data_IF_512746102912
#
_entry.id   IF_512746102912
#
_cell.length_a   1.000
_cell.length_b   1.000
_cell.length_c   1.000
_cell.angle_alpha   90.00
_cell.angle_beta   90.00
_cell.angle_gamma   90.00
#
_symmetry.space_group_name_H-M   'P 1'
#
loop_
_entity.id
_entity.type
_entity.pdbx_description
1 polymer ?
#
# COMPACT_ATOMS: atom_id res chain seq x y z
N UNK A 1 -14.41 36.42 8.64
CA UNK A 1 -13.49 37.17 7.63
C UNK A 1 -13.86 36.19 6.10
N UNK A 2 -13.97 36.97 5.18
CA UNK A 2 -14.11 36.84 3.76
C UNK A 2 -13.16 35.18 3.26
N UNK A 3 -12.29 35.18 3.82
CA UNK A 3 -11.44 33.68 3.31
C UNK A 3 -11.11 33.03 4.73
N UNK A 4 -12.21 32.62 5.68
CA UNK A 4 -11.67 32.10 6.44
C UNK A 4 -11.76 30.42 5.99
N UNK A 5 -12.56 30.49 4.55
CA UNK A 5 -12.52 28.98 4.57
C UNK A 5 -11.42 28.26 3.42
N UNK A 6 -10.36 29.59 3.21
CA UNK A 6 -9.42 29.04 2.72
C UNK A 6 -7.82 28.73 3.83
N UNK A 7 -8.28 28.78 5.12
CA UNK A 7 -7.74 28.71 5.86
C UNK A 7 -7.15 26.97 6.11
N UNK A 8 -5.72 26.72 6.16
CA UNK A 8 -5.42 25.21 6.31
C UNK A 8 -6.32 23.97 7.14
N UNK A 9 -6.71 24.54 8.46
CA UNK A 9 -7.27 23.87 9.30
C UNK A 9 -9.03 23.80 9.35
N UNK A 10 -9.39 24.80 8.05
CA UNK A 10 -10.66 24.49 7.51
C UNK A 10 -10.95 23.56 6.30
N UNK A 11 -9.46 23.12 6.28
CA UNK A 11 -9.86 22.05 4.88
C UNK A 11 -9.85 20.79 4.89
N UNK A 12 -10.45 19.56 4.62
CA UNK A 12 -11.60 18.54 4.87
C UNK A 12 -10.76 17.59 4.79
N UNK A 13 -10.04 17.56 3.79
CA UNK A 13 -8.77 16.13 3.49
C UNK A 13 -7.46 16.62 3.64
N UNK A 14 -6.87 17.74 4.50
CA UNK A 14 -5.79 17.71 4.55
C UNK A 14 -5.46 17.15 5.86
N UNK A 15 -6.04 16.72 6.95
CA UNK A 15 -5.90 15.99 7.73
C UNK A 15 -5.38 14.39 7.38
N UNK A 16 -6.18 14.04 6.31
CA UNK A 16 -5.83 12.71 5.30
C UNK A 16 -4.20 12.86 4.66
N UNK A 17 -4.11 13.50 4.17
CA UNK A 17 -2.92 13.86 3.55
C UNK A 17 -1.89 13.92 4.89
N UNK A 18 -1.93 14.85 5.53
CA UNK A 18 -0.96 14.94 6.67
C UNK A 18 -0.77 13.50 7.35
N UNK A 19 -2.07 13.11 7.51
CA UNK A 19 -1.90 11.16 8.27
C UNK A 19 -1.19 10.56 7.63
N UNK A 20 -1.23 10.03 6.10
CA UNK A 20 -0.73 9.75 5.41
C UNK A 20 0.83 9.71 4.92
N UNK A 21 1.09 11.06 5.34
CA UNK A 21 2.60 10.75 5.36
C UNK A 21 3.38 10.77 5.97
N UNK A 22 2.82 11.33 8.06
CA UNK A 22 3.22 10.95 9.16
C UNK A 22 3.19 9.24 9.22
N UNK A 23 2.33 8.61 8.70
CA UNK A 23 2.01 7.28 9.21
C UNK A 23 3.23 6.50 8.46
N UNK A 24 3.47 6.95 6.68
CA UNK A 24 4.74 6.11 6.58
C UNK A 24 6.08 6.54 7.42
N UNK A 25 6.07 7.42 8.09
CA UNK A 25 7.39 7.70 8.52
C UNK A 25 7.26 6.91 10.18
N UNK A 26 6.04 6.56 10.49
CA UNK A 26 5.56 5.47 11.34
C UNK A 26 6.49 4.23 11.22
N UNK A 27 5.63 3.68 10.00
CA UNK A 27 6.11 2.31 9.36
C UNK A 27 7.27 2.11 9.26
N UNK A 28 8.51 3.02 8.63
CA UNK A 28 9.61 2.57 8.58
C UNK A 28 10.41 2.61 9.54
N UNK A 29 10.79 2.35 10.48
CA UNK A 29 11.42 1.80 11.05
C UNK A 29 11.12 0.25 11.36
N UNK A 30 9.71 0.10 11.32
CA UNK A 30 9.08 -1.47 11.39
C UNK A 30 9.18 -2.53 10.17
N UNK A 31 9.80 -1.40 9.24
CA UNK A 31 9.85 -2.28 7.51
C UNK A 31 11.44 -2.14 7.47
N UNK A 32 12.31 -1.76 7.82
CA UNK A 32 13.61 -1.55 8.00
C UNK A 32 14.25 -3.09 7.46
N UNK A 33 13.69 -3.60 8.75
CA UNK A 33 14.57 -5.06 8.85
C UNK A 33 13.93 -6.13 7.49
N UNK A 34 13.18 -5.65 7.24
CA UNK A 34 12.57 -6.22 6.28
C UNK A 34 12.74 -5.52 4.56
N UNK A 35 13.78 -4.55 4.71
CA UNK A 35 14.06 -4.05 3.74
C UNK A 35 13.06 -2.99 2.44
N UNK A 36 11.63 -2.78 3.50
CA UNK A 36 10.25 -2.95 2.30
C UNK A 36 10.42 -1.31 2.71
N UNK A 37 9.86 -0.77 1.45
CA UNK A 37 9.54 0.76 1.55
C UNK A 37 7.73 0.78 2.11
N UNK A 38 6.98 1.65 2.63
CA UNK A 38 5.75 1.44 2.68
C UNK A 38 4.89 1.00 1.38
N UNK A 39 5.54 1.18 0.76
CA UNK A 39 4.42 1.02 -0.82
C UNK A 39 4.95 -0.16 -1.44
N UNK A 40 6.35 -1.00 -1.24
CA UNK A 40 6.27 -2.44 -1.37
C UNK A 40 5.58 -3.27 -0.31
N UNK A 41 5.64 -2.64 0.85
CA UNK A 41 4.89 -3.53 1.87
C UNK A 41 3.35 -3.51 1.45
N UNK A 42 2.91 -2.64 0.67
CA UNK A 42 1.13 -3.12 0.43
C UNK A 42 0.99 -3.93 -0.58
N UNK A 43 2.26 -3.97 -1.89
CA UNK A 43 2.65 -5.12 -2.78
C UNK A 43 2.53 -6.18 -2.01
N UNK A 44 3.23 -6.59 -1.18
CA UNK A 44 3.40 -7.63 -0.81
C UNK A 44 2.42 -8.01 -0.01
N UNK A 45 1.72 -7.36 0.94
CA UNK A 45 0.12 -7.58 1.69
C UNK A 45 -0.44 -8.16 0.14
N UNK A 46 -1.04 -7.82 -1.04
CA UNK A 46 -1.63 -8.36 -1.60
C UNK A 46 -0.78 -9.64 -2.26
N UNK A 47 -0.19 -9.99 -2.43
CA UNK A 47 0.56 -10.97 -2.92
C UNK A 47 0.18 -12.39 -2.21
N UNK A 48 0.65 -11.51 -0.46
CA UNK A 48 0.68 -12.54 0.75
C UNK A 48 -0.60 -13.34 0.56
N UNK A 49 -2.02 -12.57 0.27
CA UNK A 49 -3.45 -12.73 0.08
C UNK A 49 -3.49 -13.56 -0.89
N UNK A 50 -3.04 -13.54 -2.63
CA UNK A 50 -3.56 -14.02 -3.55
C UNK A 50 -1.86 -13.79 -4.09
N UNK A 51 -1.19 -14.75 -4.63
CA UNK A 51 0.05 -14.48 -5.34
C UNK A 51 -0.53 -14.91 -6.72
N UNK A 52 0.24 -14.28 -7.62
CA UNK A 52 0.06 -14.37 -9.34
C UNK A 52 -1.29 -13.66 -9.75
N UNK A 53 -0.97 -12.28 -9.35
CA UNK A 53 -2.22 -11.40 -9.84
C UNK A 53 -1.03 -10.46 -11.36
N UNK A 54 -1.79 -10.09 -11.84
CA UNK A 54 -1.21 -9.37 -13.04
C UNK A 54 -1.14 -8.05 -12.17
N UNK A 55 -0.53 -7.06 -12.92
CA UNK A 55 -0.02 -5.38 -12.40
C UNK A 55 -1.46 -5.08 -12.37
N UNK A 56 -2.11 -5.30 -13.95
CA UNK A 56 -3.82 -4.46 -13.15
C UNK A 56 -4.38 -4.88 -12.17
N UNK A 57 -4.32 -6.25 -11.79
CA UNK A 57 -5.14 -6.76 -10.42
C UNK A 57 -4.60 -5.65 -9.41
N UNK A 58 -3.03 -5.67 -9.79
CA UNK A 58 -2.73 -5.18 -8.04
C UNK A 58 -2.80 -3.76 -7.90
N UNK A 59 -2.81 -2.83 -9.20
CA UNK A 59 -3.15 -1.72 -9.31
C UNK A 59 -4.60 -1.30 -8.98
N UNK A 60 -5.52 -2.09 -9.04
CA UNK A 60 -7.15 -2.28 -8.41
C UNK A 60 -6.95 -2.11 -7.12
N UNK A 61 -6.38 -3.43 -6.43
CA UNK A 61 -6.67 -3.23 -5.20
C UNK A 61 -5.64 -2.08 -4.15
N UNK A 62 -4.99 -1.38 -5.32
CA UNK A 62 -3.74 -0.12 -4.12
C UNK A 62 -4.21 0.89 -4.45
N UNK A 63 -5.32 0.94 -5.74
CA UNK A 63 -5.31 2.12 -6.37
C UNK A 63 -4.32 3.12 -7.08
N UNK A 64 -3.65 2.67 -7.49
CA UNK A 64 -2.34 2.96 -8.45
C UNK A 64 -2.38 2.54 -9.49
N UNK A 65 -1.92 3.54 -10.69
CA UNK A 65 -1.75 3.25 -12.10
C UNK A 65 -0.64 2.49 -12.56
N UNK A 66 -0.23 1.85 -13.56
CA UNK A 66 0.78 1.16 -14.03
C UNK A 66 2.24 1.80 -14.26
N UNK A 67 2.11 3.42 -14.61
CA UNK A 67 3.27 3.94 -14.59
C UNK A 67 3.56 4.25 -13.21
N UNK A 68 2.97 4.00 -12.21
CA UNK A 68 3.22 4.14 -10.79
C UNK A 68 4.03 2.70 -10.25
N UNK A 69 3.19 1.65 -10.48
CA UNK A 69 3.31 0.48 -10.46
C UNK A 69 4.50 -0.60 -11.13
N UNK A 70 4.74 -0.53 -12.43
CA UNK A 70 5.88 -1.04 -13.14
C UNK A 70 7.28 -0.97 -12.26
N UNK A 71 7.68 0.64 -12.34
CA UNK A 71 8.80 0.97 -11.58
C UNK A 71 9.16 -0.23 -9.98
N UNK A 72 7.81 0.17 -9.33
CA UNK A 72 8.21 -0.35 -8.15
C UNK A 72 8.50 -1.81 -8.49
N UNK A 73 7.47 -2.10 -8.92
CA UNK A 73 7.81 -4.07 -9.13
C UNK A 73 9.22 -4.47 -9.75
N UNK A 74 9.32 -3.36 -10.49
CA UNK A 74 11.15 -3.38 -11.02
C UNK A 74 12.33 -3.30 -10.00
N UNK A 75 11.79 -2.89 -9.00
CA UNK A 75 13.21 -2.21 -8.06
C UNK A 75 12.65 -3.44 -7.37
N UNK A 76 11.45 -4.50 -6.97
CA UNK A 76 11.67 -5.40 -6.08
C UNK A 76 11.90 -6.87 -6.79
N UNK A 77 11.54 -6.76 -7.92
CA UNK A 77 12.37 -8.03 -8.83
C UNK A 77 13.47 -7.92 -8.61
N UNK A 78 14.37 -7.20 -8.79
CA UNK A 78 15.69 -7.23 -8.73
C UNK A 78 16.16 -6.80 -7.36
N UNK A 79 15.62 -6.53 -5.77
CA UNK A 79 15.80 -7.37 -4.84
C UNK A 79 15.51 -8.49 -4.78
N UNK A 80 15.05 -9.53 -5.74
CA UNK A 80 14.53 -11.15 -5.23
C UNK A 80 13.30 -11.67 -4.50
N UNK A 81 12.38 -10.20 -4.58
CA UNK A 81 11.72 -10.79 -3.66
C UNK A 81 10.32 -11.22 -4.44
N UNK A 82 10.11 -11.02 -6.06
CA UNK A 82 9.07 -11.64 -6.66
C UNK A 82 9.45 -11.25 -8.12
N UNK A 83 8.90 -12.14 -9.00
CA UNK A 83 9.19 -12.35 -10.31
C UNK A 83 7.91 -11.59 -11.73
N UNK A 84 8.53 -11.06 -12.68
CA UNK A 84 7.36 -10.60 -13.53
C UNK A 84 7.43 -11.67 -14.73
N UNK A 85 6.31 -11.89 -15.37
CA UNK A 85 6.15 -12.88 -16.43
C UNK A 85 5.06 -12.31 -17.20
N UNK A 86 5.09 -12.42 -18.55
CA UNK A 86 3.75 -12.49 -19.16
C UNK A 86 3.12 -13.02 -19.50
N UNK A 87 1.89 -13.22 -19.49
CA UNK A 87 1.08 -14.09 -19.55
C UNK A 87 0.89 -15.39 -21.04
N UNK A 88 0.83 -16.28 -20.36
CA UNK A 88 0.87 -17.14 -21.61
C UNK A 88 -0.17 -17.13 -22.42
N UNK A 89 -1.78 -16.51 -21.60
CA UNK A 89 -2.80 -17.08 -22.42
C UNK A 89 -2.99 -15.58 -23.14
N UNK A 90 -2.16 -14.22 -22.45
CA UNK A 90 -2.69 -12.55 -23.11
C UNK A 90 -1.61 -11.96 -23.16
N UNK A 91 -0.44 -11.80 -23.92
CA UNK A 91 0.97 -11.45 -23.74
C UNK A 91 1.16 -9.95 -23.56
N UNK A 92 -0.32 -9.20 -23.29
CA UNK A 92 -0.49 -7.98 -22.76
C UNK A 92 -0.41 -8.16 -21.79
N UNK A 93 -0.90 -8.94 -21.07
CA UNK A 93 -0.84 -8.96 -19.06
C UNK A 93 0.66 -9.03 -18.77
N UNK A 94 1.12 -8.92 -17.55
CA UNK A 94 2.16 -9.45 -16.99
C UNK A 94 2.07 -9.72 -15.54
N UNK A 95 2.32 -11.01 -15.37
CA UNK A 95 1.62 -11.89 -13.96
C UNK A 95 2.99 -11.26 -12.85
N UNK A 96 2.47 -11.27 -11.70
CA UNK A 96 3.73 -11.21 -10.32
C UNK A 96 3.20 -12.83 -9.55
N UNK A 97 4.44 -13.07 -9.12
CA UNK A 97 4.73 -14.28 -8.70
C UNK A 97 5.62 -13.97 -7.56
N UNK A 98 5.43 -14.45 -6.16
CA UNK A 98 6.30 -14.28 -5.35
C UNK A 98 7.54 -15.01 -5.27
N UNK A 99 8.95 -14.70 -4.97
CA UNK A 99 9.58 -15.53 -4.76
C UNK A 99 9.75 -16.91 -3.91
N UNK A 100 10.33 -17.59 -3.44
CA UNK A 100 10.82 -18.60 -2.05
C UNK A 100 11.54 -16.90 -0.87
N UNK A 101 12.05 -16.54 -1.18
CA UNK A 101 12.57 -15.13 -0.47
C UNK A 101 10.93 -14.51 -0.19
N UNK A 102 10.47 -13.90 -0.94
CA UNK A 102 9.39 -13.10 -1.01
C UNK A 102 8.16 -13.85 -0.31
N UNK A 103 8.05 -15.11 -0.29
CA UNK A 103 7.08 -15.68 0.61
C UNK A 103 7.05 -16.12 2.16
N UNK A 104 8.70 -16.82 2.34
CA UNK A 104 9.40 -16.32 3.34
C UNK A 104 9.25 -15.22 4.54
N UNK A 105 9.57 -14.16 3.32
CA UNK A 105 9.41 -12.65 4.29
C UNK A 105 8.17 -12.44 5.45
N UNK A 106 7.33 -13.40 4.85
CA UNK A 106 5.52 -13.10 5.30
C UNK A 106 5.66 -13.91 6.90
N UNK A 107 6.66 -14.51 7.46
CA UNK A 107 6.67 -15.00 8.69
C UNK A 107 7.26 -13.77 9.79
N UNK A 108 8.34 -12.69 9.15
CA UNK A 108 8.65 -11.81 10.16
C UNK A 108 7.47 -10.34 9.59
N UNK A 109 7.36 -10.36 8.67
CA UNK A 109 5.94 -9.33 8.55
C UNK A 109 4.91 -9.27 9.71
N UNK A 110 4.71 -10.60 10.09
CA UNK A 110 3.36 -11.15 10.93
C UNK A 110 3.13 -9.70 12.05
N UNK A 111 4.63 -9.63 12.69
CA UNK A 111 4.35 -8.74 13.96
C UNK A 111 4.14 -7.20 13.61
N UNK A 112 4.45 -6.85 12.06
CA UNK A 112 4.00 -5.10 11.74
C UNK A 112 2.78 -4.73 12.43
N UNK A 113 1.78 -5.26 11.80
CA UNK A 113 0.68 -4.68 12.58
C UNK A 113 0.53 -4.72 14.04
N UNK A 114 1.16 -5.55 15.02
CA UNK A 114 1.02 -5.13 16.39
C UNK A 114 1.85 -3.95 16.61
N UNK A 115 3.29 -4.54 16.05
CA UNK A 115 3.92 -3.12 16.18
C UNK A 115 3.52 -1.85 15.86
N UNK A 116 2.86 -1.80 15.03
CA UNK A 116 2.23 -0.43 14.55
C UNK A 116 1.06 -0.07 15.58
N UNK A 117 0.30 -1.03 16.32
CA UNK A 117 -0.51 -0.92 16.71
C UNK A 117 -0.10 0.11 18.28
N UNK A 118 0.89 -0.88 18.47
CA UNK A 118 1.78 -0.45 19.85
C UNK A 118 2.03 1.14 19.69
N UNK A 119 2.78 1.81 18.53
CA UNK A 119 3.03 3.28 18.21
C UNK A 119 2.15 3.73 17.90
N UNK A 120 0.86 3.33 17.63
CA UNK A 120 -0.20 4.19 17.16
C UNK A 120 -1.61 3.89 17.94
N UNK A 121 -1.70 4.50 19.16
CA UNK A 121 -2.59 4.26 20.56
C UNK A 121 -4.18 5.14 19.70
N UNK A 122 -4.74 4.69 18.55
CA UNK A 122 -5.93 5.06 18.41
C UNK A 122 -7.34 4.46 18.89
N UNK A 123 -8.53 5.21 19.46
CA UNK A 123 -9.27 4.62 19.87
C UNK A 123 -10.49 4.60 18.92
N UNK A 124 -11.11 3.17 18.80
CA UNK A 124 -12.13 2.44 18.07
C UNK A 124 -11.57 2.49 16.25
N UNK A 125 -10.24 1.86 16.70
CA UNK A 125 -9.21 2.11 14.94
C UNK A 125 -10.07 1.51 13.88
N UNK A 126 -10.98 0.53 14.31
CA UNK A 126 -11.90 -0.55 13.65
C UNK A 126 -13.14 0.91 12.84
N UNK A 127 -13.11 1.31 13.51
CA UNK A 127 -14.47 2.64 13.12
C UNK A 127 -13.63 3.62 12.34
N UNK A 128 -12.62 3.73 12.42
CA UNK A 128 -11.59 4.81 11.50
C UNK A 128 -11.37 3.65 10.64
N UNK A 129 -10.88 2.99 10.69
CA UNK A 129 -10.77 2.16 9.16
C UNK A 129 -11.72 1.83 8.08
N UNK A 130 -13.20 2.04 8.79
CA UNK A 130 -14.06 1.57 8.24
C UNK A 130 -14.44 3.05 7.50
N UNK A 131 -14.18 4.07 8.23
CA UNK A 131 -14.71 5.71 8.14
C UNK A 131 -14.00 5.78 6.22
N UNK A 132 -12.55 5.50 6.87
CA UNK A 132 -11.56 5.48 5.36
C UNK A 132 -11.42 5.14 4.29
N UNK A 133 -12.30 3.70 4.59
CA UNK A 133 -12.47 3.12 3.56
C UNK A 133 -13.54 3.75 2.54
N UNK A 134 -14.90 3.65 3.29
CA UNK A 134 -15.67 4.49 2.53
C UNK A 134 -15.34 5.98 2.09
N UNK A 135 -14.42 6.60 2.44
CA UNK A 135 -13.97 8.30 2.05
C UNK A 135 -13.25 7.88 0.01
N UNK A 136 -12.67 6.68 0.81
CA UNK A 136 -11.51 5.76 -0.50
C UNK A 136 -12.81 5.46 -1.84
N UNK A 137 -13.78 4.71 -1.44
CA UNK A 137 -14.54 4.24 -2.19
C UNK A 137 -15.27 6.17 -2.80
N UNK A 138 -15.92 6.98 -2.16
CA UNK A 138 -16.32 7.87 -2.75
C UNK A 138 -15.67 8.64 -3.77
N UNK A 139 -14.26 8.71 -3.36
CA UNK A 139 -13.28 9.52 -4.46
C UNK A 139 -12.94 8.65 -5.45
N UNK A 140 -13.12 6.99 -5.43
CA UNK A 140 -12.99 6.23 -6.73
C UNK A 140 -13.71 6.82 -7.29
N UNK A 141 -15.07 7.24 -7.15
CA UNK A 141 -16.24 6.92 -7.80
C UNK A 141 -16.12 8.60 -8.19
N UNK A 142 -15.61 9.64 -8.01
CA UNK A 142 -15.69 10.91 -8.57
C UNK A 142 -14.09 11.42 -9.06
N UNK A 143 -13.58 10.25 -9.45
CA UNK A 143 -12.68 10.33 -10.57
C UNK A 143 -12.74 9.88 -11.97
#
# INVERSE_FOLDING_TARGET
MPNDHLKLDKQLCFPLYAASNLLVRVYRPLLEPLGLTYSQYLVMLVLWERDGRSVGDLGQCLYLDSGTLTPLLKRMEKAGLLLRSRDPDDERRVLISLTQQGLEMQLEAKKIPQQLLQKVNVQNIEQLRDSMQDLVEILDKGV
#
